data_IF_383385681297
#
_entry.id   IF_383385681297
#
_cell.length_a   1.000
_cell.length_b   1.000
_cell.length_c   1.000
_cell.angle_alpha   90.00
_cell.angle_beta   90.00
_cell.angle_gamma   90.00
#
_symmetry.space_group_name_H-M   'P 1'
#
loop_
_entity.id
_entity.type
_entity.pdbx_description
1 polymer ?
#
# COMPACT_ATOMS: atom_id res chain seq x y z
N UNK A 1 -1.30 19.83 -52.10
CA UNK A 1 -1.88 19.47 -51.42
C UNK A 1 -1.56 19.93 -49.84
N UNK A 2 -2.26 20.24 -48.95
CA UNK A 2 -1.65 21.34 -47.77
C UNK A 2 -2.59 20.43 -46.75
N UNK A 3 -1.45 19.96 -45.97
CA UNK A 3 -2.24 18.61 -45.00
C UNK A 3 -2.55 19.48 -43.86
N UNK A 4 -3.77 19.70 -43.33
CA UNK A 4 -4.54 20.30 -42.38
C UNK A 4 -4.08 19.60 -40.67
N UNK A 5 -3.43 20.38 -40.22
CA UNK A 5 -2.64 20.28 -38.83
C UNK A 5 -4.02 20.62 -37.56
N UNK A 6 -5.60 20.20 -38.31
CA UNK A 6 -6.19 20.82 -37.46
C UNK A 6 -6.21 19.15 -36.20
N UNK A 7 -6.27 18.20 -36.63
CA UNK A 7 -6.21 17.00 -35.45
C UNK A 7 -5.10 17.18 -34.36
N UNK A 8 -4.08 17.63 -34.54
CA UNK A 8 -2.76 18.08 -33.52
C UNK A 8 -3.16 18.87 -32.44
N UNK A 9 -4.06 19.88 -32.59
CA UNK A 9 -4.34 21.09 -32.09
C UNK A 9 -5.87 20.39 -30.69
N UNK A 10 -6.73 19.51 -31.59
CA UNK A 10 -7.89 18.72 -30.83
C UNK A 10 -7.07 17.77 -30.00
N UNK A 11 -6.10 16.99 -30.45
CA UNK A 11 -5.65 15.93 -29.36
C UNK A 11 -4.71 16.64 -28.37
N UNK A 12 -3.94 17.89 -28.59
CA UNK A 12 -3.58 18.65 -27.48
C UNK A 12 -4.72 19.16 -26.63
N UNK A 13 -5.87 19.30 -26.79
CA UNK A 13 -6.75 20.14 -26.15
C UNK A 13 -7.63 18.85 -25.28
N UNK A 14 -8.14 17.57 -25.83
CA UNK A 14 -8.53 16.64 -25.17
C UNK A 14 -7.55 16.06 -23.91
N UNK A 15 -6.19 15.94 -24.24
CA UNK A 15 -4.81 15.55 -23.42
C UNK A 15 -5.00 16.36 -22.29
N UNK A 16 -5.14 17.93 -22.70
CA UNK A 16 -4.66 19.05 -21.36
C UNK A 16 -5.88 19.17 -20.82
N UNK A 17 -7.48 18.91 -21.51
CA UNK A 17 -8.93 18.50 -20.17
C UNK A 17 -8.47 17.41 -19.51
N UNK A 18 -8.02 15.61 -20.11
CA UNK A 18 -7.87 14.70 -19.18
C UNK A 18 -7.01 15.17 -17.92
N UNK A 19 -5.47 15.92 -18.50
CA UNK A 19 -4.63 16.50 -17.14
C UNK A 19 -5.29 16.78 -15.99
N UNK A 20 -5.96 17.83 -16.63
CA UNK A 20 -6.84 19.23 -15.95
C UNK A 20 -7.86 18.10 -15.20
N UNK A 21 -8.32 17.55 -15.17
CA UNK A 21 -9.36 16.53 -14.78
C UNK A 21 -9.11 15.63 -13.58
N UNK A 22 -7.49 14.93 -14.32
CA UNK A 22 -7.07 14.42 -13.18
C UNK A 22 -6.02 15.20 -11.98
N UNK A 23 -5.79 16.19 -12.15
CA UNK A 23 -5.17 17.02 -11.24
C UNK A 23 -6.12 17.55 -10.33
N UNK A 24 -7.68 17.75 -10.92
CA UNK A 24 -8.99 18.15 -9.50
C UNK A 24 -9.06 16.64 -8.81
N UNK A 25 -8.40 15.71 -9.09
CA UNK A 25 -9.03 14.53 -8.22
C UNK A 25 -8.10 14.16 -7.05
N UNK A 26 -6.72 15.10 -7.14
CA UNK A 26 -6.08 15.25 -5.89
C UNK A 26 -5.49 13.56 -5.63
N UNK A 27 -4.82 12.58 -6.58
CA UNK A 27 -4.76 11.50 -6.43
C UNK A 27 -3.08 12.01 -6.53
N UNK A 28 -2.32 10.71 -5.75
CA UNK A 28 -1.18 10.51 -5.26
C UNK A 28 0.05 10.61 -6.63
N UNK A 29 0.62 12.18 -5.84
CA UNK A 29 1.35 12.32 -7.75
C UNK A 29 2.01 11.51 -8.41
N UNK A 30 2.57 10.02 -7.64
CA UNK A 30 3.51 9.18 -8.77
C UNK A 30 2.18 8.42 -8.62
N UNK A 31 1.06 7.95 -8.28
CA UNK A 31 0.11 7.40 -9.38
C UNK A 31 -0.06 8.16 -10.36
N UNK A 32 -0.22 9.47 -10.48
CA UNK A 32 -0.80 10.48 -11.88
C UNK A 32 0.62 10.50 -13.15
N UNK A 33 1.84 10.63 -12.39
CA UNK A 33 3.16 10.38 -12.86
C UNK A 33 3.06 9.12 -13.76
N UNK A 34 2.42 7.64 -12.80
CA UNK A 34 2.45 6.54 -13.41
C UNK A 34 1.43 6.03 -14.64
N UNK A 35 0.76 6.51 -14.48
CA UNK A 35 -0.98 6.53 -15.73
C UNK A 35 -0.38 7.56 -16.84
N UNK A 36 0.19 9.23 -16.38
CA UNK A 36 0.85 9.45 -17.76
C UNK A 36 2.13 8.93 -18.35
N UNK A 37 2.78 8.30 -17.60
CA UNK A 37 4.02 7.86 -18.76
C UNK A 37 3.65 6.71 -18.91
N UNK A 38 2.55 5.10 -18.62
CA UNK A 38 2.08 4.47 -19.50
C UNK A 38 0.86 4.94 -20.56
N UNK A 39 0.39 5.83 -20.10
CA UNK A 39 -0.31 6.87 -21.84
C UNK A 39 0.39 6.87 -22.39
N UNK A 40 1.47 7.49 -22.68
CA UNK A 40 2.79 8.27 -23.10
C UNK A 40 3.14 6.65 -23.47
N UNK A 41 3.65 6.00 -23.18
CA UNK A 41 4.57 4.71 -23.56
C UNK A 41 3.52 4.05 -24.36
N UNK A 42 1.92 4.13 -24.22
CA UNK A 42 1.30 3.34 -25.37
C UNK A 42 0.73 3.83 -26.43
N UNK A 43 0.72 5.27 -26.33
CA UNK A 43 0.65 5.88 -27.30
C UNK A 43 1.90 6.39 -28.28
N UNK A 44 3.37 5.71 -27.77
CA UNK A 44 4.44 5.82 -28.13
C UNK A 44 5.29 4.39 -29.05
N UNK A 45 4.52 3.45 -28.69
CA UNK A 45 4.63 2.10 -28.96
C UNK A 45 3.45 1.83 -29.83
N UNK A 46 2.77 2.63 -29.90
CA UNK A 46 1.61 2.19 -31.28
C UNK A 46 1.01 3.37 -31.83
N UNK A 47 1.79 4.15 -31.21
CA UNK A 47 1.34 5.70 -32.42
C UNK A 47 1.80 5.33 -33.88
N UNK A 48 3.13 4.73 -34.80
CA UNK A 48 3.10 4.16 -35.82
C UNK A 48 2.20 2.96 -36.16
N UNK A 49 1.59 2.60 -35.55
CA UNK A 49 0.67 1.26 -36.13
C UNK A 49 -0.53 1.88 -35.95
N UNK A 50 -1.24 2.81 -34.95
CA UNK A 50 -2.50 3.94 -35.15
C UNK A 50 -2.51 4.55 -36.28
N UNK A 51 -1.88 4.78 -36.90
CA UNK A 51 -1.64 5.66 -38.26
C UNK A 51 -2.39 4.66 -39.28
N UNK A 52 -2.27 3.42 -38.81
CA UNK A 52 -2.73 2.39 -40.14
C UNK A 52 -4.24 1.80 -39.82
N UNK A 53 -4.27 2.39 -38.47
CA UNK A 53 -6.03 1.97 -38.01
C UNK A 53 -6.51 2.81 -38.58
N UNK A 54 -7.82 3.06 -39.16
CA UNK A 54 -8.93 3.87 -39.86
C UNK A 54 -9.47 3.44 -38.26
N UNK A 55 -9.14 4.24 -37.16
CA UNK A 55 -9.77 4.36 -36.40
C UNK A 55 -10.96 5.82 -36.44
N UNK A 56 -12.13 5.69 -36.73
CA UNK A 56 -12.84 6.93 -37.05
C UNK A 56 -12.75 7.37 -35.38
N UNK A 57 -12.63 9.01 -35.59
CA UNK A 57 -12.06 10.04 -33.99
C UNK A 57 -13.25 9.46 -33.39
N UNK A 58 -14.94 9.10 -33.91
CA UNK A 58 -15.71 8.52 -32.87
C UNK A 58 -16.00 7.80 -31.76
N UNK A 59 -14.75 6.31 -32.93
CA UNK A 59 -14.28 5.01 -31.66
C UNK A 59 -13.10 5.49 -30.77
N UNK A 60 -12.01 6.58 -30.66
CA UNK A 60 -11.70 7.02 -30.06
C UNK A 60 -12.24 7.19 -28.89
N UNK A 61 -12.93 8.31 -29.01
CA UNK A 61 -14.22 8.36 -27.88
C UNK A 61 -14.47 7.80 -27.28
N UNK A 62 -15.44 6.99 -27.75
CA UNK A 62 -15.92 5.22 -27.23
C UNK A 62 -14.67 4.75 -26.45
N UNK A 63 -13.95 4.69 -26.67
CA UNK A 63 -12.77 3.67 -26.23
C UNK A 63 -12.46 4.61 -24.57
N UNK A 64 -12.12 5.90 -24.73
CA UNK A 64 -11.51 6.77 -23.49
C UNK A 64 -12.57 6.89 -22.41
N UNK A 65 -13.81 7.01 -23.22
CA UNK A 65 -15.26 6.97 -22.30
C UNK A 65 -15.29 4.99 -21.27
N UNK A 66 -15.21 4.65 -22.31
CA UNK A 66 -15.19 3.07 -21.52
C UNK A 66 -14.17 3.00 -20.37
N UNK A 67 -12.60 3.37 -20.39
CA UNK A 67 -11.70 3.67 -19.83
C UNK A 67 -11.80 3.81 -18.64
N UNK A 68 -12.52 5.63 -18.80
CA UNK A 68 -12.86 6.56 -17.83
C UNK A 68 -14.02 5.54 -16.59
N UNK A 69 -15.17 4.94 -17.58
CA UNK A 69 -15.98 4.24 -16.62
C UNK A 69 -15.85 3.17 -15.87
N UNK A 70 -14.61 2.71 -16.32
CA UNK A 70 -14.15 1.38 -15.88
C UNK A 70 -12.98 1.73 -14.89
N UNK A 71 -12.69 2.54 -14.47
CA UNK A 71 -11.70 3.16 -13.65
C UNK A 71 -12.21 3.99 -12.57
N UNK A 72 -13.75 4.61 -12.75
CA UNK A 72 -14.54 5.32 -11.98
C UNK A 72 -15.77 4.19 -10.81
N UNK A 73 -15.99 3.07 -12.27
CA UNK A 73 -15.89 1.80 -11.14
C UNK A 73 -15.12 1.30 -10.15
N UNK A 74 -14.04 1.21 -10.56
CA UNK A 74 -13.18 0.78 -9.44
C UNK A 74 -13.33 1.37 -8.35
N UNK A 75 -12.84 2.59 -8.61
CA UNK A 75 -13.09 3.93 -7.85
C UNK A 75 -14.20 3.34 -6.84
N UNK A 76 -15.65 3.69 -7.20
CA UNK A 76 -16.68 3.79 -6.30
C UNK A 76 -17.05 2.23 -5.86
N UNK A 77 -16.80 1.28 -6.13
CA UNK A 77 -16.58 -0.10 -5.27
C UNK A 77 -15.42 0.12 -4.15
N UNK A 78 -14.35 0.58 -4.46
CA UNK A 78 -13.59 0.78 -3.60
C UNK A 78 -13.94 1.73 -1.65
N UNK A 79 -14.71 2.97 -2.46
CA UNK A 79 -16.09 3.61 -1.38
C UNK A 79 -16.79 2.43 -0.67
N UNK A 80 -17.73 2.04 -1.30
CA UNK A 80 -18.48 0.87 -1.55
C UNK A 80 -18.83 -0.06 -0.55
N UNK A 81 -17.34 -0.76 -1.01
CA UNK A 81 -17.02 -1.50 0.28
C UNK A 81 -16.10 -1.14 1.40
N UNK A 82 -15.39 0.11 1.47
CA UNK A 82 -15.32 0.58 2.96
C UNK A 82 -16.63 1.13 3.89
N UNK A 83 -17.50 1.48 3.13
CA UNK A 83 -18.93 2.11 3.74
C UNK A 83 -19.68 0.66 3.98
N UNK A 84 -19.09 -0.99 3.37
CA UNK A 84 -19.83 -1.75 3.36
C UNK A 84 -19.16 -2.04 5.02
N UNK A 85 -18.03 -1.85 5.51
CA UNK A 85 -17.54 -2.47 6.21
C UNK A 85 -16.87 -3.69 5.79
N UNK A 86 -16.25 -3.97 4.55
CA UNK A 86 -15.83 -5.29 4.23
C UNK A 86 -13.93 -4.84 3.82
N UNK A 87 -13.73 -4.67 4.93
CA UNK A 87 -11.81 -4.70 4.93
C UNK A 87 -11.42 -5.64 4.27
N UNK A 88 -11.03 -4.90 2.64
CA UNK A 88 -10.24 -5.30 1.66
C UNK A 88 -8.82 -6.02 2.59
N UNK A 89 -8.57 -7.21 1.73
CA UNK A 89 -6.99 -7.16 2.56
C UNK A 89 -6.26 -6.04 2.52
N UNK A 90 -5.44 -5.58 3.41
CA UNK A 90 -5.05 -4.05 3.93
C UNK A 90 -3.81 -4.53 2.81
N UNK A 91 -3.91 -4.38 1.69
CA UNK A 91 -2.51 -3.69 1.10
C UNK A 91 -1.27 -3.03 1.48
N UNK A 92 -1.87 -2.96 2.96
CA UNK A 92 -0.50 -2.38 3.65
C UNK A 92 0.72 -3.32 2.96
N UNK A 93 1.68 -2.39 2.77
CA UNK A 93 2.98 -2.94 2.77
C UNK A 93 3.69 -3.88 4.20
N UNK A 94 3.87 -4.98 4.12
CA UNK A 94 3.81 -5.94 4.91
C UNK A 94 5.51 -5.70 4.99
N UNK A 95 6.09 -5.30 5.89
CA UNK A 95 7.15 -5.22 6.53
C UNK A 95 8.12 -6.53 6.94
N UNK A 96 9.01 -7.21 6.60
CA UNK A 96 9.91 -7.94 6.58
C UNK A 96 10.31 -8.07 8.14
N UNK A 97 10.29 -8.61 9.19
CA UNK A 97 11.24 -8.54 10.47
C UNK A 97 11.67 -9.75 10.36
N UNK A 98 12.99 -9.57 11.23
CA UNK A 98 13.54 -10.62 11.17
C UNK A 98 14.44 -10.97 13.09
N UNK A 99 13.60 -12.77 13.48
CA UNK A 99 13.90 -12.44 14.51
C UNK A 99 15.32 -12.59 15.20
N UNK A 100 15.50 -12.34 16.19
CA UNK A 100 16.82 -12.20 16.83
C UNK A 100 17.13 -12.85 17.98
N UNK A 101 15.65 -13.30 18.56
CA UNK A 101 15.64 -14.69 19.65
C UNK A 101 14.47 -15.57 19.10
N UNK A 102 14.44 -15.89 20.08
CA UNK A 102 13.11 -16.79 20.11
C UNK A 102 11.97 -16.06 20.77
N UNK A 103 10.96 -15.92 19.94
CA UNK A 103 9.73 -15.04 20.11
C UNK A 103 8.70 -15.92 20.23
N UNK A 104 7.91 -15.53 21.61
CA UNK A 104 6.85 -15.95 22.02
C UNK A 104 5.53 -15.13 20.96
N UNK A 105 4.26 -15.80 20.77
CA UNK A 105 3.38 -15.37 20.45
C UNK A 105 2.04 -15.81 20.85
N UNK A 106 0.83 -14.36 20.90
CA UNK A 106 -0.42 -14.20 21.85
C UNK A 106 -1.22 -13.57 20.88
N UNK A 107 -2.37 -14.02 21.34
CA UNK A 107 -4.19 -13.79 20.58
C UNK A 107 -4.02 -12.32 21.34
N UNK A 108 -3.45 -12.04 22.73
CA UNK A 108 -3.28 -10.87 23.10
C UNK A 108 -2.44 -10.02 23.59
N UNK A 109 -2.28 -8.71 22.50
CA UNK A 109 -1.11 -8.41 23.13
C UNK A 109 -1.32 -6.81 24.55
N UNK A 110 -2.45 -6.78 24.83
CA UNK A 110 -2.02 -6.26 26.30
C UNK A 110 -2.26 -6.76 27.70
N UNK A 111 -2.12 -8.04 27.46
CA UNK A 111 -1.27 -8.80 28.66
C UNK A 111 -0.58 -9.81 28.48
N UNK A 112 0.17 -9.52 27.18
CA UNK A 112 0.81 -11.05 27.12
C UNK A 112 0.31 -12.42 26.62
N UNK A 113 -1.23 -12.11 27.00
CA UNK A 113 -1.89 -13.81 27.44
C UNK A 113 -2.84 -13.91 26.25
N UNK A 114 -4.02 -14.35 26.67
CA UNK A 114 -4.80 -15.26 25.76
C UNK A 114 -4.31 -16.94 25.24
N UNK A 115 -4.38 -17.16 23.83
CA UNK A 115 -3.83 -18.24 23.55
C UNK A 115 -2.76 -18.26 23.00
N UNK A 116 -1.69 -18.98 22.99
CA UNK A 116 0.07 -19.23 22.62
C UNK A 116 -0.54 -19.26 21.33
N UNK A 117 -0.05 -18.74 20.33
CA UNK A 117 0.27 -19.20 19.15
C UNK A 117 1.64 -20.32 19.26
N UNK A 118 2.14 -20.23 17.43
CA UNK A 118 3.39 -21.02 17.02
C UNK A 118 4.49 -20.02 17.27
N UNK A 119 5.62 -20.38 18.16
CA UNK A 119 7.04 -19.62 18.48
C UNK A 119 7.80 -19.07 16.87
N UNK A 120 8.54 -18.08 17.20
CA UNK A 120 8.82 -17.71 16.20
C UNK A 120 10.79 -17.99 16.38
N UNK A 121 11.09 -18.97 15.70
CA UNK A 121 12.73 -19.33 15.74
C UNK A 121 13.55 -18.29 15.64
N UNK A 122 14.47 -18.10 16.42
CA UNK A 122 15.70 -17.34 16.07
C UNK A 122 15.97 -17.12 14.19
N UNK A 123 16.42 -15.95 14.19
CA UNK A 123 16.96 -16.15 12.67
C UNK A 123 15.55 -16.28 11.73
N UNK A 124 14.39 -16.63 12.15
CA UNK A 124 13.36 -16.73 11.09
C UNK A 124 12.47 -15.64 10.70
N UNK A 125 12.37 -15.09 9.46
CA UNK A 125 11.70 -13.74 8.99
C UNK A 125 10.50 -14.04 8.69
N UNK A 126 9.43 -13.22 9.16
CA UNK A 126 8.00 -12.97 9.20
C UNK A 126 7.65 -11.50 8.58
N UNK A 127 6.40 -11.35 8.15
CA UNK A 127 6.04 -10.65 7.95
C UNK A 127 4.80 -9.93 8.95
N UNK A 128 4.87 -8.49 8.77
CA UNK A 128 4.57 -7.59 10.01
C UNK A 128 3.13 -6.79 9.47
N UNK A 129 2.25 -6.88 10.11
CA UNK A 129 1.12 -6.52 9.22
C UNK A 129 1.27 -4.44 9.24
N UNK A 130 1.55 -4.90 11.07
CA UNK A 130 1.39 -3.02 11.65
C UNK A 130 2.38 -3.44 13.61
N UNK A 131 2.66 -2.23 13.95
CA UNK A 131 3.10 -2.12 15.19
C UNK A 131 1.57 -1.50 16.14
N UNK A 132 1.77 -1.74 17.29
CA UNK A 132 1.09 -1.56 18.19
C UNK A 132 1.52 -1.43 19.75
N UNK A 133 1.22 -0.38 20.77
CA UNK A 133 1.79 -0.36 21.78
C UNK A 133 0.63 -1.32 22.94
N UNK A 134 1.14 -2.40 24.16
CA UNK A 134 0.60 -3.24 24.46
C UNK A 134 1.58 -2.97 25.79
N UNK A 135 1.36 -4.85 26.38
CA UNK A 135 1.93 -5.24 27.45
C UNK A 135 2.91 -4.90 27.89
N UNK A 136 3.72 -4.25 28.76
CA UNK A 136 4.61 -3.86 28.67
C UNK A 136 5.75 -4.86 29.34
N UNK A 137 7.14 -5.63 28.79
CA UNK A 137 7.88 -6.82 28.52
C UNK A 137 8.87 -6.09 29.94
N UNK A 138 9.70 -7.26 30.42
CA UNK A 138 10.41 -6.70 31.60
C UNK A 138 11.73 -6.00 31.56
N UNK A 139 12.24 -6.01 30.23
CA UNK A 139 13.20 -4.73 29.10
C UNK A 139 12.69 -3.16 29.52
N UNK A 140 10.83 -2.92 29.00
CA UNK A 140 10.46 -1.75 29.89
C UNK A 140 10.00 -1.79 27.81
N UNK A 141 10.14 -2.36 27.24
CA UNK A 141 9.45 -2.41 25.77
C UNK A 141 7.86 -2.71 26.17
N UNK A 142 7.26 -1.67 25.46
CA UNK A 142 5.75 -1.65 25.32
C UNK A 142 5.07 -2.09 23.61
N UNK A 143 6.14 -2.16 22.48
CA UNK A 143 5.79 -2.45 21.49
C UNK A 143 5.68 -3.91 20.80
N UNK A 144 4.20 -4.22 20.11
CA UNK A 144 3.85 -5.47 19.68
C UNK A 144 3.80 -4.90 18.31
N UNK A 145 4.09 -6.53 17.65
CA UNK A 145 3.96 -6.75 16.42
C UNK A 145 2.63 -7.23 15.84
N UNK A 146 1.40 -7.02 14.71
CA UNK A 146 0.91 -7.71 14.59
C UNK A 146 1.36 -8.90 13.42
N UNK A 147 1.58 -10.15 13.44
CA UNK A 147 1.77 -10.97 12.55
C UNK A 147 1.40 -11.52 11.19
N UNK A 148 1.30 -11.18 10.37
CA UNK A 148 0.99 -11.10 8.65
C UNK A 148 1.15 -12.48 7.95
N UNK A 149 2.48 -13.69 8.52
CA UNK A 149 2.84 -14.52 8.13
C UNK A 149 2.05 -16.05 8.65
N UNK A 150 1.59 -16.94 7.91
CA UNK A 150 1.07 -18.05 8.29
C UNK A 150 2.26 -18.61 9.08
N UNK A 151 1.42 -19.13 10.17
CA UNK A 151 0.41 -19.82 10.32
C UNK A 151 -0.30 -18.92 11.62
N UNK A 152 0.17 -17.97 11.91
CA UNK A 152 -0.84 -16.34 12.64
C UNK A 152 -1.63 -15.62 12.20
N UNK A 153 -1.24 -15.57 10.31
CA UNK A 153 -2.02 -15.26 9.52
C UNK A 153 -2.95 -13.61 9.87
N UNK A 154 -2.47 -12.98 10.97
CA UNK A 154 -3.07 -11.49 11.30
C UNK A 154 -3.51 -11.73 12.82
N UNK A 155 -3.29 -12.91 13.36
CA UNK A 155 -4.53 -13.16 14.90
C UNK A 155 -3.55 -13.08 15.75
N UNK A 156 -2.15 -13.68 15.80
CA UNK A 156 -1.17 -13.41 16.69
C UNK A 156 -0.33 -11.95 16.99
N UNK A 157 0.16 -11.89 17.71
CA UNK A 157 0.73 -10.58 17.97
C UNK A 157 2.01 -11.20 18.93
N UNK A 158 3.49 -10.26 18.84
CA UNK A 158 4.68 -10.72 19.68
C UNK A 158 5.62 -9.27 19.85
N UNK A 159 5.66 -9.35 20.76
CA UNK A 159 6.58 -8.31 21.34
C UNK A 159 7.73 -7.54 20.29
N UNK A 160 8.03 -6.78 20.12
CA UNK A 160 9.10 -6.01 18.93
C UNK A 160 10.32 -6.24 19.43
N UNK A 161 11.09 -6.06 20.42
CA UNK A 161 12.37 -6.82 21.30
C UNK A 161 12.98 -7.63 20.47
N UNK A 162 12.19 -9.06 20.12
CA UNK A 162 12.55 -10.24 19.83
C UNK A 162 13.32 -9.85 18.42
N UNK A 163 12.86 -9.03 17.56
CA UNK A 163 13.41 -8.53 16.43
C UNK A 163 14.64 -7.25 16.49
N UNK A 164 15.49 -7.57 15.06
CA UNK A 164 16.30 -7.01 14.79
C UNK A 164 15.97 -5.11 14.57
N UNK A 165 14.80 -5.05 14.14
CA UNK A 165 14.23 -3.40 14.28
C UNK A 165 15.20 -2.09 13.04
N UNK A 166 15.75 -2.68 12.41
CA UNK A 166 17.14 -2.03 11.93
C UNK A 166 17.42 -2.70 10.52
N UNK A 167 16.56 -3.48 9.86
CA UNK A 167 16.57 -3.86 8.93
C UNK A 167 17.78 -4.87 8.51
N UNK A 168 18.85 -5.70 9.74
CA UNK A 168 19.68 -6.67 9.91
C UNK A 168 18.48 -7.75 9.99
N UNK A 169 19.31 -9.30 9.41
CA UNK A 169 18.68 -10.55 9.94
C UNK A 169 19.47 -10.96 11.06
N UNK A 170 20.72 -10.70 11.17
CA UNK A 170 21.69 -11.31 12.42
C UNK A 170 22.49 -10.32 12.81
N UNK A 171 22.83 -10.60 14.38
CA UNK A 171 23.62 -10.30 14.84
C UNK A 171 23.38 -10.17 16.32
N UNK A 172 23.69 -8.89 17.15
CA UNK A 172 23.22 -9.13 18.45
C UNK A 172 22.26 -8.00 18.84
N UNK A 173 21.21 -8.17 19.22
CA UNK A 173 19.88 -7.83 19.64
C UNK A 173 20.39 -6.23 20.75
N UNK A 174 21.53 -6.53 21.43
CA UNK A 174 21.98 -5.08 22.06
C UNK A 174 22.01 -4.24 21.25
N UNK A 175 21.45 -2.95 21.30
CA UNK A 175 21.40 -1.93 20.80
C UNK A 175 20.82 -1.72 19.77
N UNK A 176 19.98 -2.72 19.32
CA UNK A 176 19.03 -2.06 18.23
C UNK A 176 17.84 -1.71 18.97
N UNK A 177 16.99 -0.87 18.14
CA UNK A 177 15.76 -0.22 18.33
C UNK A 177 14.33 -1.46 19.27
N UNK A 178 13.88 -0.80 19.82
CA UNK A 178 12.77 -1.53 20.51
C UNK A 178 11.62 -1.83 19.52
N UNK A 179 11.45 -0.96 18.68
CA UNK A 179 10.47 -1.04 17.49
C UNK A 179 11.22 -0.71 15.90
N UNK A 180 10.93 -1.03 15.18
CA UNK A 180 11.25 -0.45 13.59
C UNK A 180 9.79 0.49 13.08
N UNK A 181 9.90 1.79 13.15
CA UNK A 181 9.04 2.62 13.30
C UNK A 181 9.00 3.00 11.77
N UNK A 182 9.18 2.39 10.63
CA UNK A 182 8.78 2.36 9.05
C UNK A 182 7.56 1.32 8.97
N UNK A 183 7.13 0.61 9.98
CA UNK A 183 5.81 -0.41 10.40
C UNK A 183 4.69 0.24 10.94
N UNK A 184 4.08 0.79 10.17
CA UNK A 184 2.38 1.37 10.74
C UNK A 184 2.17 1.12 12.05
N UNK A 185 1.57 2.14 12.26
CA UNK A 185 0.40 2.02 13.58
C UNK A 185 -0.47 0.89 12.74
N UNK A 186 -1.04 0.32 14.21
CA UNK A 186 -2.57 -0.62 13.95
C UNK A 186 -3.57 0.12 13.64
N UNK A 187 -4.88 0.03 13.15
CA UNK A 187 -5.75 1.07 13.28
C UNK A 187 -6.43 1.06 14.12
N UNK A 188 -6.68 0.25 15.02
CA UNK A 188 -7.29 0.49 16.59
C UNK A 188 -6.14 2.06 17.30
N UNK A 189 -4.85 1.52 16.92
CA UNK A 189 -3.91 2.60 17.38
C UNK A 189 -4.17 3.68 16.74
N UNK A 190 -4.36 4.01 15.62
CA UNK A 190 -4.51 4.93 14.76
C UNK A 190 -5.84 5.98 15.32
N UNK A 191 -6.69 5.16 15.68
CA UNK A 191 -7.97 5.87 15.80
C UNK A 191 -7.72 6.99 17.84
N UNK A 192 -7.62 6.31 18.14
CA UNK A 192 -6.90 6.38 20.12
C UNK A 192 -6.11 7.70 19.77
N UNK A 193 -5.36 8.03 18.95
CA UNK A 193 -3.79 8.71 19.38
C UNK A 193 -4.37 10.64 18.61
N UNK A 194 -5.09 11.21 18.88
CA UNK A 194 -5.35 12.71 18.13
C UNK A 194 -3.91 12.44 17.02
N UNK A 195 -4.43 13.41 16.19
CA UNK A 195 -3.29 13.54 15.19
C UNK A 195 -1.89 14.67 16.27
N UNK A 196 -1.33 13.79 15.97
CA UNK A 196 0.06 15.55 16.82
C UNK A 196 0.62 15.94 16.07
N UNK A 197 0.03 17.13 15.82
CA UNK A 197 0.67 18.08 14.44
C UNK A 197 2.19 18.36 15.30
N UNK A 198 3.39 18.19 14.83
CA UNK A 198 4.25 18.33 14.67
C UNK A 198 4.89 19.41 13.56
#
# INVERSE_FOLDING_TARGET
MQIDNGWRNRYWLAFGVLLAMLALFNLNPWIDFLIAFTVSLLVAAHGPRIAKWRVAPEQAIGYASVLCLLVLAGYGLRHVLSAAGVDLPEIGSHHRESAGSVAHTWTDYMDAGGTQGPLIPHGRPVRIACRVEGFRVADGNDWWYRIASPPWNGNYYVSADAFYNNGNDSGSLRGTPFVDYAIPLCADQRVIRPKRIH
#
